data_IF_120318107474
#
_entry.id   IF_120318107474
#
_cell.length_a   1.000
_cell.length_b   1.000
_cell.length_c   1.000
_cell.angle_alpha   90.00
_cell.angle_beta   90.00
_cell.angle_gamma   90.00
#
_symmetry.space_group_name_H-M   'P 1'
#
loop_
_entity.id
_entity.type
_entity.pdbx_description
1 polymer ?
#
# COMPACT_ATOMS: atom_id res chain seq x y z
N UNK A 1 -33.56 28.12 10.87
CA UNK A 1 -32.39 28.78 9.31
C UNK A 1 -30.73 28.23 9.91
N UNK A 2 -30.14 27.22 10.18
CA UNK A 2 -28.82 26.66 10.48
C UNK A 2 -28.25 27.17 9.18
N UNK A 3 -27.41 28.18 9.32
CA UNK A 3 -26.10 28.48 8.89
C UNK A 3 -25.02 27.87 9.00
N UNK A 4 -25.15 26.85 7.87
CA UNK A 4 -23.76 25.98 7.94
C UNK A 4 -22.70 27.22 7.86
N UNK A 5 -21.49 27.66 8.50
CA UNK A 5 -20.64 28.08 8.47
C UNK A 5 -19.91 27.34 7.20
N UNK A 6 -19.44 27.44 5.95
CA UNK A 6 -18.81 27.27 5.21
C UNK A 6 -17.34 27.23 5.96
N UNK A 7 -16.74 26.33 6.34
CA UNK A 7 -15.39 26.72 6.65
C UNK A 7 -14.52 26.68 5.50
N UNK A 8 -13.84 27.83 5.23
CA UNK A 8 -13.13 28.49 4.04
C UNK A 8 -11.79 27.50 4.65
N UNK A 9 -11.33 26.31 3.54
CA UNK A 9 -9.99 25.62 3.42
C UNK A 9 -9.06 26.49 3.16
N UNK A 10 -8.26 26.72 4.09
CA UNK A 10 -6.63 28.01 3.57
C UNK A 10 -6.36 27.16 2.53
N UNK A 11 -5.82 28.16 1.65
CA UNK A 11 -5.19 27.32 0.54
C UNK A 11 -3.81 26.39 0.92
N UNK A 12 -3.54 25.19 0.52
CA UNK A 12 -2.50 24.48 0.44
C UNK A 12 -1.52 25.07 0.11
N UNK A 13 -0.41 24.69 0.55
CA UNK A 13 1.04 25.22 0.18
C UNK A 13 1.81 24.43 -1.05
N UNK A 14 2.27 24.62 -1.73
CA UNK A 14 2.40 24.14 -3.67
C UNK A 14 3.34 23.49 -2.72
N UNK A 15 3.23 21.91 -3.43
CA UNK A 15 4.05 20.90 -3.16
C UNK A 15 4.60 19.83 -3.93
N UNK A 16 4.96 18.97 -4.10
CA UNK A 16 5.63 17.98 -5.34
C UNK A 16 4.88 16.78 -5.04
N UNK A 17 4.11 16.20 -5.41
CA UNK A 17 3.48 14.46 -5.60
C UNK A 17 4.65 13.80 -6.67
N UNK A 18 5.22 12.76 -6.27
CA UNK A 18 6.14 11.59 -6.73
C UNK A 18 5.13 10.44 -6.96
N UNK A 19 5.67 9.98 -8.50
CA UNK A 19 4.77 8.77 -8.99
C UNK A 19 6.50 7.90 -9.48
N UNK A 20 6.44 7.02 -8.55
CA UNK A 20 8.21 6.26 -8.67
C UNK A 20 7.28 5.03 -9.00
N UNK A 21 8.41 4.91 -10.14
CA UNK A 21 8.24 3.42 -10.95
C UNK A 21 9.63 2.36 -10.79
N UNK A 22 9.68 1.60 -9.98
CA UNK A 22 10.46 1.04 -9.69
C UNK A 22 10.60 -0.74 -10.49
N UNK A 23 11.30 -1.37 -10.52
CA UNK A 23 11.43 -2.93 -11.49
C UNK A 23 10.97 -3.66 -10.47
N UNK A 24 9.49 -3.79 -10.95
CA UNK A 24 8.65 -5.09 -9.58
C UNK A 24 9.34 -6.71 -9.94
N UNK A 25 10.03 -7.15 -9.29
CA UNK A 25 10.53 -8.24 -8.92
C UNK A 25 9.77 -9.10 -8.17
N UNK A 26 9.29 -10.35 -9.14
CA UNK A 26 8.60 -11.20 -8.02
C UNK A 26 9.35 -11.88 -7.01
N UNK A 27 8.66 -12.19 -5.79
CA UNK A 27 9.21 -12.90 -4.53
C UNK A 27 9.11 -14.25 -5.10
N UNK A 28 9.84 -14.95 -4.68
CA UNK A 28 9.94 -16.94 -3.96
C UNK A 28 9.97 -17.36 -2.89
N UNK A 29 10.15 -16.22 -1.90
CA UNK A 29 10.36 -16.14 -0.48
C UNK A 29 10.56 -14.81 -0.17
N UNK A 30 9.91 -14.27 1.39
CA UNK A 30 10.27 -13.23 1.86
C UNK A 30 11.69 -12.25 2.11
N UNK A 31 12.75 -13.10 1.49
CA UNK A 31 13.95 -12.64 1.50
C UNK A 31 14.02 -11.48 0.26
N UNK A 32 13.30 -11.79 -0.35
CA UNK A 32 13.24 -11.23 -2.08
C UNK A 32 12.67 -9.85 -1.55
N UNK A 33 11.55 -9.56 -0.63
CA UNK A 33 10.97 -8.22 -0.18
C UNK A 33 12.37 -7.43 0.11
N UNK A 34 12.72 -7.96 0.84
CA UNK A 34 14.31 -6.75 1.46
C UNK A 34 14.67 -6.40 0.31
N UNK A 35 14.93 -7.02 -0.42
CA UNK A 35 15.86 -6.91 -1.78
C UNK A 35 14.90 -5.39 -2.29
N UNK A 36 13.86 -5.96 -2.99
CA UNK A 36 12.55 -4.68 -2.99
C UNK A 36 12.19 -3.52 -2.38
N UNK A 37 12.41 -3.87 -0.73
CA UNK A 37 12.75 -2.36 -0.14
C UNK A 37 13.87 -1.65 -0.27
N UNK A 38 15.11 -2.25 -0.46
CA UNK A 38 15.89 -1.45 -0.42
C UNK A 38 16.14 -0.84 -1.69
N UNK A 39 15.95 -1.04 -3.15
CA UNK A 39 15.53 -0.65 -4.30
C UNK A 39 14.30 0.29 -4.23
N UNK A 40 13.37 0.27 -3.22
CA UNK A 40 12.37 1.51 -3.44
C UNK A 40 13.12 2.28 -2.75
N UNK A 41 13.65 1.97 -1.25
CA UNK A 41 14.42 3.21 -0.52
C UNK A 41 15.40 3.88 -1.60
N UNK A 42 16.40 3.22 -2.10
CA UNK A 42 17.38 4.26 -3.44
C UNK A 42 16.72 4.65 -4.42
N UNK A 43 15.52 4.45 -4.39
CA UNK A 43 14.41 5.48 -5.65
C UNK A 43 14.11 6.54 -5.06
N UNK A 44 13.78 6.49 -3.87
CA UNK A 44 12.89 7.39 -2.81
C UNK A 44 14.03 7.98 -2.52
N UNK A 45 14.54 8.40 -2.17
CA UNK A 45 16.24 8.86 -1.54
C UNK A 45 16.66 9.62 -3.06
N UNK A 46 16.76 8.77 -3.87
CA UNK A 46 17.31 9.41 -5.13
C UNK A 46 16.69 10.50 -5.77
N UNK A 47 15.18 10.52 -5.81
CA UNK A 47 13.88 11.80 -6.48
C UNK A 47 14.03 12.21 -5.40
N UNK A 48 13.97 12.15 -3.86
CA UNK A 48 13.22 13.50 -3.08
C UNK A 48 15.01 14.10 -3.12
N UNK A 49 15.89 14.12 -3.24
CA UNK A 49 17.05 14.76 -3.56
C UNK A 49 17.26 15.28 -4.90
N UNK A 50 16.52 15.11 -5.76
CA UNK A 50 16.63 15.70 -7.05
C UNK A 50 15.42 16.70 -7.44
N UNK A 51 14.12 16.21 -6.57
CA UNK A 51 13.10 17.25 -6.36
C UNK A 51 12.74 18.49 -5.08
N UNK A 52 13.14 17.96 -3.90
CA UNK A 52 12.71 18.57 -2.62
C UNK A 52 13.95 19.85 -2.83
N UNK A 53 14.33 20.94 -3.69
CA UNK A 53 15.16 21.50 -4.02
C UNK A 53 14.32 23.45 -3.82
N UNK A 54 12.95 22.64 -4.51
CA UNK A 54 12.18 23.85 -4.75
C UNK A 54 11.06 24.36 -4.10
N UNK A 55 10.50 22.63 -3.79
CA UNK A 55 8.98 22.45 -2.88
C UNK A 55 9.64 21.22 -2.21
N UNK A 56 8.47 21.15 -1.36
CA UNK A 56 8.41 19.97 -0.34
C UNK A 56 8.06 18.72 -1.21
N UNK A 57 8.42 17.64 -1.26
CA UNK A 57 8.12 15.98 -1.43
C UNK A 57 7.11 16.16 -0.07
N UNK A 58 5.61 16.30 -0.33
CA UNK A 58 4.37 15.39 0.56
C UNK A 58 4.24 14.27 0.35
N UNK A 59 4.17 13.98 -1.18
CA UNK A 59 3.13 12.74 -1.39
C UNK A 59 4.47 11.88 -2.42
N UNK A 60 4.61 10.47 -1.98
CA UNK A 60 5.00 9.42 -2.78
C UNK A 60 4.48 8.41 -3.08
N UNK A 61 4.04 8.12 -4.47
CA UNK A 61 3.43 6.87 -4.62
C UNK A 61 4.68 5.81 -5.29
N UNK A 62 4.47 4.74 -4.80
CA UNK A 62 4.91 3.26 -5.61
C UNK A 62 3.67 2.41 -6.69
N UNK A 63 4.62 2.20 -7.55
CA UNK A 63 3.83 1.37 -8.88
C UNK A 63 3.44 0.17 -7.97
N UNK A 64 2.21 -0.53 -8.12
CA UNK A 64 1.62 -1.93 -8.10
C UNK A 64 2.92 -2.77 -8.03
N UNK A 65 2.78 -3.56 -7.03
CA UNK A 65 3.56 -4.53 -7.17
C UNK A 65 5.18 -4.41 -7.03
N UNK A 66 5.30 -3.21 -6.54
CA UNK A 66 7.21 -2.45 -6.21
C UNK A 66 7.80 -3.27 -4.63
N UNK A 67 6.68 -4.13 -3.95
CA UNK A 67 7.45 -5.05 -2.49
C UNK A 67 7.35 -6.12 -3.19
N UNK A 68 6.29 -6.62 -3.76
CA UNK A 68 5.71 -8.46 -3.84
C UNK A 68 5.77 -8.81 -5.30
N UNK A 69 6.12 -8.40 -6.19
CA UNK A 69 5.78 -8.24 -7.57
C UNK A 69 4.49 -8.62 -7.99
N UNK A 70 3.99 -9.56 -8.41
CA UNK A 70 2.98 -10.01 -9.68
C UNK A 70 3.64 -12.00 -9.59
N UNK A 71 3.94 -12.65 -8.84
CA UNK A 71 4.17 -13.93 -7.90
C UNK A 71 2.93 -14.62 -8.45
N UNK A 72 2.03 -14.07 -7.71
CA UNK A 72 0.50 -15.20 -8.17
C UNK A 72 0.00 -15.06 -9.29
N UNK A 73 0.59 -14.13 -10.15
CA UNK A 73 -0.10 -13.82 -11.16
C UNK A 73 0.48 -14.87 -12.58
N UNK A 74 1.89 -15.19 -11.76
CA UNK A 74 2.80 -16.36 -12.85
C UNK A 74 2.42 -17.94 -12.31
N UNK A 75 2.43 -17.68 -11.17
CA UNK A 75 2.45 -18.93 -10.60
C UNK A 75 0.97 -19.39 -9.63
N UNK A 76 0.11 -20.37 -10.39
CA UNK A 76 -0.87 -21.14 -8.95
C UNK A 76 -0.17 -21.52 -8.20
N UNK A 77 0.10 -20.81 -7.39
CA UNK A 77 0.00 -21.22 -5.31
C UNK A 77 -1.38 -21.47 -4.80
N UNK A 78 -1.30 -22.23 -3.76
CA UNK A 78 -1.90 -22.48 -2.94
C UNK A 78 -2.36 -21.19 -2.31
N UNK A 79 -3.76 -20.46 -2.11
CA UNK A 79 -3.53 -19.11 -1.35
C UNK A 79 -3.09 -19.01 0.19
N UNK A 80 -3.40 -20.85 0.79
CA UNK A 80 -2.46 -20.41 2.14
C UNK A 80 -1.16 -20.30 2.51
N UNK A 81 -0.29 -20.95 1.62
CA UNK A 81 0.56 -20.93 1.40
C UNK A 81 1.56 -20.06 0.90
N UNK A 82 0.96 -19.04 -0.17
CA UNK A 82 1.32 -17.66 -0.42
C UNK A 82 1.12 -16.74 0.63
N UNK A 83 0.09 -16.82 1.38
CA UNK A 83 -0.36 -15.92 2.43
C UNK A 83 0.64 -16.06 3.51
N UNK A 84 1.25 -18.07 3.64
CA UNK A 84 2.08 -17.39 5.57
C UNK A 84 3.22 -17.32 4.83
N UNK A 85 4.17 -17.59 3.46
CA UNK A 85 4.96 -17.78 3.51
C UNK A 85 5.68 -16.50 2.55
N UNK A 86 4.78 -15.81 1.72
CA UNK A 86 5.28 -14.92 0.58
C UNK A 86 4.96 -13.50 1.04
N UNK A 87 3.75 -12.90 1.46
CA UNK A 87 3.44 -11.93 1.67
C UNK A 87 2.98 -11.31 3.09
N UNK A 88 3.31 -9.78 3.29
CA UNK A 88 3.12 -9.42 4.19
C UNK A 88 2.06 -9.19 4.65
N UNK A 89 2.06 -8.35 6.02
CA UNK A 89 1.14 -7.90 7.27
C UNK A 89 1.43 -6.40 7.02
N UNK A 90 0.11 -6.17 7.18
CA UNK A 90 -0.21 -4.55 6.99
C UNK A 90 -1.11 -3.95 8.55
N UNK A 91 -0.47 -3.05 9.39
CA UNK A 91 1.03 -3.02 9.76
C UNK A 91 1.96 -3.70 10.11
N UNK A 92 3.36 -4.47 9.80
CA UNK A 92 4.47 -5.22 9.66
C UNK A 92 5.40 -4.46 9.56
N UNK A 93 6.68 -5.73 9.84
CA UNK A 93 7.68 -5.11 9.01
C UNK A 93 8.37 -4.00 8.01
N UNK A 94 7.87 -4.36 6.89
CA UNK A 94 7.70 -3.64 5.55
C UNK A 94 7.08 -2.09 5.79
N UNK A 95 6.29 -2.47 6.49
CA UNK A 95 5.56 -0.51 7.02
C UNK A 95 6.49 0.07 7.93
N UNK A 96 7.00 -0.87 8.66
CA UNK A 96 7.77 0.58 10.07
C UNK A 96 9.38 0.66 9.01
N UNK A 97 9.88 -0.13 7.60
CA UNK A 97 10.79 0.48 6.87
C UNK A 97 10.41 1.70 5.82
N UNK A 98 9.82 1.14 5.68
CA UNK A 98 9.00 2.66 4.82
C UNK A 98 8.27 3.86 5.60
N UNK A 99 7.95 3.45 6.85
CA UNK A 99 7.61 4.19 7.69
C UNK A 99 8.73 5.45 8.39
N UNK A 100 9.69 4.52 8.66
CA UNK A 100 11.03 5.56 8.45
C UNK A 100 11.16 6.15 7.36
N UNK A 101 10.59 6.19 6.37
CA UNK A 101 11.44 6.83 5.15
C UNK A 101 10.40 8.14 5.18
N UNK A 102 8.98 7.85 4.83
CA UNK A 102 7.65 9.07 5.25
C UNK A 102 8.60 9.74 6.54
N UNK A 103 8.93 9.22 7.65
CA UNK A 103 9.18 10.34 8.75
C UNK A 103 10.55 11.32 8.38
N UNK A 104 11.23 10.43 7.82
CA UNK A 104 12.65 11.18 7.38
C UNK A 104 12.63 12.53 6.44
N UNK A 105 11.42 11.84 5.65
CA UNK A 105 11.18 13.17 4.73
C UNK A 105 9.74 14.13 4.43
N UNK A 106 9.14 13.71 5.50
CA UNK A 106 7.73 14.72 6.38
C UNK A 106 7.03 14.19 4.92
N UNK A 107 6.45 13.15 4.64
CA UNK A 107 5.70 12.93 2.54
C UNK A 107 5.05 11.38 3.29
N UNK A 108 3.55 11.53 2.57
CA UNK A 108 2.82 10.35 2.64
C UNK A 108 3.36 9.55 2.15
N UNK A 109 3.37 8.16 1.87
CA UNK A 109 4.51 6.98 0.82
C UNK A 109 2.43 6.17 0.88
N UNK A 110 2.50 6.08 -0.42
CA UNK A 110 1.02 4.96 -1.11
C UNK A 110 1.77 3.88 -1.75
N UNK A 111 1.15 2.78 -1.07
CA UNK A 111 1.77 1.45 -2.01
C UNK A 111 0.77 0.81 -1.76
N UNK A 112 0.94 -0.12 -3.15
CA UNK A 112 -0.10 -1.36 -3.23
C UNK A 112 1.13 -2.59 -3.51
N UNK A 113 0.66 -4.01 -3.05
CA UNK A 113 1.37 -4.94 -2.87
C UNK A 113 0.26 -5.95 -2.51
N UNK A 114 0.44 -7.30 -2.25
CA UNK A 114 0.13 -7.99 -1.93
C UNK A 114 -0.23 -8.44 -0.29
N UNK A 115 -0.62 -8.27 0.47
CA UNK A 115 -0.88 -8.23 1.89
C UNK A 115 -2.07 -9.30 2.40
N UNK A 116 -1.28 -9.65 3.66
CA UNK A 116 -2.76 -10.52 4.28
C UNK A 116 -3.33 -9.77 5.18
N UNK A 117 -4.89 -10.00 5.29
CA UNK A 117 -5.88 -9.29 6.45
C UNK A 117 -6.28 -10.84 7.43
N UNK A 118 -5.46 -11.17 8.16
CA UNK A 118 -6.10 -12.42 9.34
C UNK A 118 -7.09 -11.72 10.07
N UNK A 119 -7.23 -10.44 10.44
CA UNK A 119 -8.14 -10.16 10.87
C UNK A 119 -10.06 -10.74 10.43
N UNK A 120 -9.45 -10.56 9.17
CA UNK A 120 -10.81 -11.31 8.38
C UNK A 120 -10.72 -12.31 7.52
N UNK A 121 -10.00 -12.94 7.41
CA UNK A 121 -9.42 -14.52 6.78
C UNK A 121 -8.31 -14.49 6.91
N UNK A 122 -7.09 -15.87 7.49
CA UNK A 122 -6.20 -15.76 7.63
C UNK A 122 -5.58 -16.76 6.35
N UNK A 123 -6.28 -17.28 5.82
CA UNK A 123 -5.65 -18.73 4.81
C UNK A 123 -5.70 -17.66 3.25
N UNK A 124 -5.96 -16.00 3.19
CA UNK A 124 -6.05 -15.43 1.49
C UNK A 124 -5.56 -14.67 2.05
N UNK A 125 -5.04 -13.87 0.83
CA UNK A 125 -3.67 -12.70 0.81
C UNK A 125 -4.72 -12.00 -0.28
N UNK A 126 -4.72 -10.23 -0.48
CA UNK A 126 -5.48 -9.70 -0.95
C UNK A 126 -4.49 -8.33 -1.57
N UNK A 127 -4.87 -8.09 -3.13
CA UNK A 127 -4.23 -6.49 -3.25
C UNK A 127 -4.54 -5.86 -2.67
N UNK A 128 -3.40 -5.09 -1.42
CA UNK A 128 -3.84 -4.05 -1.22
C UNK A 128 -3.04 -2.97 -0.73
N UNK A 129 -3.74 -1.56 -1.19
CA UNK A 129 -3.23 -0.30 -1.14
C UNK A 129 -3.09 0.10 0.53
N UNK A 130 -2.31 0.61 0.81
CA UNK A 130 -2.01 1.46 2.26
C UNK A 130 -1.57 2.75 2.00
N UNK A 131 -1.62 3.60 3.17
CA UNK A 131 -1.01 4.60 2.93
C UNK A 131 -0.20 4.90 4.38
N UNK A 132 1.25 5.40 4.44
CA UNK A 132 1.72 5.89 5.43
C UNK A 132 2.13 7.15 5.70
N UNK A 133 1.23 8.01 6.81
CA UNK A 133 1.91 9.28 6.68
C UNK A 133 3.30 9.37 7.18
N UNK A 134 3.11 11.03 7.57
CA UNK A 134 4.89 11.50 7.42
C UNK A 134 4.97 11.30 9.31
N UNK A 135 4.35 10.60 10.07
CA UNK A 135 4.89 9.95 11.45
C UNK A 135 4.99 8.38 11.60
N UNK A 136 4.95 8.12 10.18
CA UNK A 136 5.09 6.96 9.75
C UNK A 136 4.33 5.61 10.54
N UNK A 137 3.07 6.31 10.80
CA UNK A 137 1.81 5.14 10.28
C UNK A 137 0.82 4.88 9.75
N UNK A 138 0.61 3.71 9.58
CA UNK A 138 -0.44 3.58 8.69
C UNK A 138 -1.64 3.95 8.88
N UNK A 139 -1.92 4.93 8.10
CA UNK A 139 -3.25 5.09 7.80
C UNK A 139 -4.62 5.24 7.17
N UNK A 140 -4.04 4.59 6.08
CA UNK A 140 -5.33 3.71 5.24
C UNK A 140 -4.79 2.76 4.87
N UNK A 141 -6.32 1.63 4.25
CA UNK A 141 -5.97 0.22 3.97
C UNK A 141 -7.02 0.04 3.07
N UNK A 142 -6.91 -0.19 2.07
CA UNK A 142 -7.72 -1.04 0.84
C UNK A 142 -7.28 -1.89 0.44
N UNK A 143 -8.39 -3.38 0.31
CA UNK A 143 -8.44 -3.86 -0.77
C UNK A 143 -9.03 -3.95 -2.00
N UNK A 144 -8.27 -4.30 -3.15
CA UNK A 144 -8.42 -3.86 -4.67
C UNK A 144 -10.06 -4.57 -4.94
N UNK A 145 -10.94 -4.07 -5.49
CA UNK A 145 -12.12 -4.56 -5.66
C UNK A 145 -11.79 -5.21 -6.89
N UNK A 146 -11.34 -4.88 -8.01
CA UNK A 146 -11.35 -5.74 -9.30
C UNK A 146 -10.15 -6.01 -9.81
N UNK A 147 -10.64 -7.35 -10.04
CA UNK A 147 -9.17 -8.18 -10.44
C UNK A 147 -8.70 -8.13 -11.70
N UNK A 148 -7.68 -8.42 -12.13
CA UNK A 148 -7.46 -8.65 -13.74
C UNK A 148 -7.37 -9.99 -13.70
N UNK A 149 -7.61 -10.41 -15.01
CA UNK A 149 -8.19 -12.07 -15.04
C UNK A 149 -7.07 -12.99 -14.74
N UNK A 150 -5.74 -12.77 -14.31
CA UNK A 150 -4.75 -13.77 -13.81
C UNK A 150 -4.45 -13.19 -12.19
N UNK A 151 -4.70 -12.80 -11.79
CA UNK A 151 -4.73 -12.43 -10.40
C UNK A 151 -5.55 -12.69 -9.54
N UNK A 152 -5.09 -13.89 -8.33
CA UNK A 152 -5.07 -14.55 -7.90
C UNK A 152 -5.72 -14.04 -6.24
N UNK A 153 -5.23 -12.87 -6.18
CA UNK A 153 -5.83 -12.55 -5.20
C UNK A 153 -7.12 -12.55 -4.37
N UNK A 154 -8.05 -12.37 -2.97
CA UNK A 154 -9.12 -12.33 -2.79
C UNK A 154 -9.12 -10.64 -2.91
N UNK A 155 -10.89 -10.85 -3.03
CA UNK A 155 -11.60 -9.25 -3.09
C UNK A 155 -12.60 -9.05 -2.06
N UNK A 156 -12.89 -8.39 -1.75
CA UNK A 156 -13.96 -8.22 -0.37
C UNK A 156 -15.34 -8.98 -1.06
N UNK A 157 -15.28 -8.48 -2.69
CA UNK A 157 -16.78 -9.36 -3.16
C UNK A 157 -16.34 -10.95 -2.96
N UNK A 158 -15.29 -11.42 -2.73
CA UNK A 158 -15.32 -13.38 -2.61
C UNK A 158 -15.33 -13.78 -1.53
N UNK A 159 -15.43 -12.68 -0.07
CA UNK A 159 -15.89 -12.34 0.98
C UNK A 159 -16.85 -11.96 1.45
N UNK A 160 -17.95 -11.68 0.74
CA UNK A 160 -19.22 -10.48 1.13
C UNK A 160 -19.74 -10.40 2.41
N UNK A 161 -20.03 -11.63 2.91
CA UNK A 161 -20.08 -11.92 4.50
C UNK A 161 -19.44 -11.67 5.69
N UNK A 162 -18.48 -12.20 5.47
CA UNK A 162 -17.34 -11.71 6.28
C UNK A 162 -16.82 -10.37 6.16
N UNK A 163 -16.73 -9.65 5.36
CA UNK A 163 -16.04 -8.34 4.93
C UNK A 163 -16.92 -7.55 5.15
N UNK A 164 -18.58 -7.46 5.07
CA UNK A 164 -20.11 -6.83 5.78
C UNK A 164 -19.78 -6.70 7.22
N UNK A 165 -19.29 -8.47 7.82
CA UNK A 165 -19.56 -8.03 9.36
C UNK A 165 -18.44 -7.35 9.89
N UNK A 166 -17.08 -7.20 9.36
CA UNK A 166 -15.74 -6.67 10.19
C UNK A 166 -15.95 -5.02 9.43
N UNK A 167 -16.40 -4.46 8.32
CA UNK A 167 -16.44 -3.09 8.06
C UNK A 167 -18.04 -2.48 7.89
N UNK A 168 -19.02 -3.21 7.66
CA UNK A 168 -20.30 -3.06 7.52
C UNK A 168 -20.49 -2.69 6.07
N UNK A 169 -22.12 -2.39 5.89
CA UNK A 169 -22.13 -2.87 4.44
C UNK A 169 -21.90 -1.30 3.59
N UNK A 170 -21.56 0.38 4.13
CA UNK A 170 -21.71 1.01 3.56
C UNK A 170 -20.53 0.95 2.18
N UNK A 171 -20.69 2.16 1.67
CA UNK A 171 -19.59 2.53 0.22
C UNK A 171 -17.94 2.60 1.07
N UNK A 172 -18.08 3.51 1.59
CA UNK A 172 -16.58 3.32 2.58
C UNK A 172 -16.00 1.58 3.39
N UNK A 173 -16.80 1.00 3.05
CA UNK A 173 -16.47 -0.52 2.95
C UNK A 173 -15.50 -1.42 2.04
N UNK A 174 -16.05 -0.64 0.62
CA UNK A 174 -14.75 -1.21 -0.50
C UNK A 174 -14.59 -0.35 -1.48
#
# INVERSE_FOLDING_TARGET
MNSAAQKTSQPVAPYMALGLSTIACGIADRKHIQHNLETVEDVIHAAVSMTNINMPVKVIALAEGALTGFTDEIFDLPHKLAADELFIDVPGEETEFLGRLAKMYNTYIIVQCKARWPEIMDDRFFNTLFIIDPDGQVVHKAAKNHLWCREHSCTPHDIYDRWVEHFGSGIDAF
#
